data_IF_887301658211
#
_entry.id   IF_887301658211
#
_cell.length_a   1.000
_cell.length_b   1.000
_cell.length_c   1.000
_cell.angle_alpha   90.00
_cell.angle_beta   90.00
_cell.angle_gamma   90.00
#
_symmetry.space_group_name_H-M   'P 1'
#
loop_
_entity.id
_entity.type
_entity.pdbx_description
1 polymer ?
#
# COMPACT_ATOMS: atom_id res chain seq x y z
N UNK A 1 3.51 -2.97 11.47
CA UNK A 1 3.67 -3.31 10.28
C UNK A 1 5.44 -2.73 9.87
N UNK A 2 6.03 -3.62 8.81
CA UNK A 2 7.26 -2.98 8.47
C UNK A 2 6.92 -1.43 7.44
N UNK A 3 8.42 -1.40 7.36
CA UNK A 3 8.19 0.40 6.27
C UNK A 3 7.77 0.04 5.04
N UNK A 4 6.83 1.45 4.56
CA UNK A 4 6.27 1.62 3.44
C UNK A 4 4.90 1.42 2.68
N UNK A 5 4.26 0.35 4.50
CA UNK A 5 2.61 0.38 4.63
C UNK A 5 2.23 1.20 5.87
N UNK A 6 0.96 1.66 5.64
CA UNK A 6 -0.01 2.15 6.35
C UNK A 6 -1.15 1.64 7.83
N UNK A 7 -1.01 1.39 8.86
CA UNK A 7 -2.35 0.86 9.19
C UNK A 7 -3.52 1.98 9.12
N UNK A 8 -4.62 1.34 8.31
CA UNK A 8 -6.08 1.90 8.44
C UNK A 8 -6.84 1.99 9.43
N UNK A 9 -6.85 0.82 10.00
CA UNK A 9 -8.00 -0.03 10.90
C UNK A 9 -8.70 1.44 11.45
N UNK A 10 -8.18 1.77 12.03
CA UNK A 10 -8.75 3.32 12.85
C UNK A 10 -9.37 4.34 12.42
N UNK A 11 -9.56 4.36 10.58
CA UNK A 11 -10.05 5.13 10.03
C UNK A 11 -11.27 4.25 9.54
N UNK A 12 -11.13 3.43 9.23
CA UNK A 12 -12.08 2.45 7.98
C UNK A 12 -12.35 1.14 8.93
N UNK A 13 -12.43 1.11 10.04
CA UNK A 13 -13.51 0.12 10.99
C UNK A 13 -12.76 -1.61 10.99
N UNK A 14 -11.87 -1.65 9.75
CA UNK A 14 -12.07 -2.81 8.62
C UNK A 14 -9.64 -3.16 8.88
N UNK A 15 -9.68 -3.77 8.64
CA UNK A 15 -8.30 -4.73 9.10
C UNK A 15 -7.55 -4.23 7.33
N UNK A 16 -7.47 -2.95 6.97
CA UNK A 16 -7.05 -2.26 5.82
C UNK A 16 -6.29 -1.70 6.31
N UNK A 17 -4.83 -1.68 5.16
CA UNK A 17 -3.37 -1.32 5.00
C UNK A 17 -3.41 -0.77 3.65
N UNK A 18 -2.88 0.82 3.76
CA UNK A 18 -2.59 1.23 3.08
C UNK A 18 -0.86 1.26 2.54
N UNK A 19 -0.51 0.93 0.80
CA UNK A 19 0.62 1.20 0.47
C UNK A 19 0.97 2.18 -0.94
N UNK A 20 2.15 2.15 -1.19
CA UNK A 20 2.18 2.58 -2.71
C UNK A 20 1.84 0.83 -3.77
N UNK A 21 1.81 1.65 -4.49
CA UNK A 21 0.98 0.00 -5.83
C UNK A 21 2.25 -0.93 -6.10
N UNK A 22 1.77 -2.04 -6.27
CA UNK A 22 2.40 -3.46 -6.03
C UNK A 22 3.76 -3.34 -5.05
N UNK A 23 3.63 -2.58 -3.33
CA UNK A 23 4.35 -2.25 -2.45
C UNK A 23 5.64 -1.54 -3.01
N UNK A 24 5.71 -0.65 -3.88
CA UNK A 24 6.65 -0.04 -4.29
C UNK A 24 7.52 0.96 -3.09
N UNK A 25 8.38 0.86 -2.65
CA UNK A 25 9.36 1.83 -1.07
C UNK A 25 9.09 0.85 -0.12
N UNK A 26 8.60 0.09 -0.08
CA UNK A 26 8.33 -0.86 1.09
C UNK A 26 9.15 -2.25 1.32
N UNK A 27 9.07 -2.55 2.66
CA UNK A 27 10.22 -3.95 2.71
C UNK A 27 9.88 -4.92 1.82
N UNK A 28 10.84 -5.59 1.26
CA UNK A 28 11.16 -6.59 0.68
C UNK A 28 10.09 -7.75 0.63
N UNK A 29 9.80 -8.11 1.86
CA UNK A 29 9.43 -9.49 2.33
C UNK A 29 7.67 -8.80 1.64
N UNK A 30 7.15 -7.74 1.87
CA UNK A 30 5.62 -7.76 1.10
C UNK A 30 5.68 -7.98 -0.35
N UNK A 31 6.48 -7.42 -0.77
CA UNK A 31 6.85 -8.21 -2.42
C UNK A 31 7.12 -9.69 -2.54
N UNK A 32 7.82 -10.37 -1.50
CA UNK A 32 8.03 -11.46 -2.17
C UNK A 32 7.14 -12.27 -1.42
N UNK A 33 6.14 -12.17 -0.39
CA UNK A 33 4.97 -12.92 -0.22
C UNK A 33 4.00 -12.96 -1.02
N UNK A 34 4.05 -11.88 -2.24
CA UNK A 34 2.84 -12.04 -3.15
C UNK A 34 3.03 -12.30 -4.51
N UNK A 35 2.62 -13.52 -5.17
CA UNK A 35 3.26 -13.49 -6.33
C UNK A 35 2.34 -12.73 -7.42
N UNK A 36 3.26 -12.07 -8.56
CA UNK A 36 3.26 -10.57 -9.43
C UNK A 36 3.10 -9.33 -9.20
N UNK A 37 3.98 -9.24 -7.87
CA UNK A 37 4.02 -7.91 -7.54
C UNK A 37 5.57 -7.68 -8.33
N UNK A 38 5.56 -6.19 -9.22
CA UNK A 38 6.68 -5.53 -9.81
C UNK A 38 6.93 -4.52 -9.41
N UNK A 39 7.51 -3.65 -8.44
CA UNK A 39 7.90 -2.24 -7.84
C UNK A 39 8.39 -1.66 -8.95
N UNK A 40 7.64 -1.01 -9.71
CA UNK A 40 8.67 0.11 -10.79
C UNK A 40 8.28 1.77 -10.43
N UNK A 41 9.19 2.17 -10.50
CA UNK A 41 8.87 3.61 -9.53
C UNK A 41 8.28 4.72 -10.68
N UNK A 42 8.68 4.85 -12.08
CA UNK A 42 7.44 5.60 -12.86
C UNK A 42 6.10 4.69 -12.94
N UNK A 43 5.69 4.23 -12.71
CA UNK A 43 4.30 3.64 -12.52
C UNK A 43 4.03 3.93 -11.31
N UNK A 44 4.73 3.31 -10.05
CA UNK A 44 4.13 3.25 -8.75
C UNK A 44 4.08 4.42 -7.95
N UNK A 45 5.31 5.40 -8.33
CA UNK A 45 5.36 6.56 -7.85
C UNK A 45 4.43 7.53 -7.47
N UNK A 46 4.26 7.82 -5.84
CA UNK A 46 2.87 9.24 -6.23
C UNK A 46 3.82 10.28 -6.52
N UNK A 47 3.27 11.10 -7.62
CA UNK A 47 4.00 12.54 -7.65
C UNK A 47 3.50 13.85 -7.90
N UNK A 48 3.64 14.89 -7.58
CA UNK A 48 2.68 16.11 -7.19
C UNK A 48 3.49 17.47 -7.99
N UNK A 49 3.56 18.28 -9.18
CA UNK A 49 4.19 19.37 -9.20
C UNK A 49 2.91 20.37 -9.38
N UNK A 50 4.35 21.64 -8.25
CA UNK A 50 3.26 22.23 -8.18
C UNK A 50 4.28 23.71 -9.04
N UNK A 51 3.40 24.81 -9.23
CA UNK A 51 3.85 26.26 -10.17
C UNK A 51 4.65 26.63 -8.34
N UNK A 52 5.78 26.95 -8.60
CA UNK A 52 6.66 27.45 -7.42
C UNK A 52 6.13 28.78 -7.10
N UNK A 53 5.77 29.98 -7.20
CA UNK A 53 5.05 30.81 -7.06
C UNK A 53 3.69 30.78 -6.20
N UNK A 54 2.77 30.19 -7.18
CA UNK A 54 0.86 30.25 -6.71
C UNK A 54 0.82 28.89 -5.67
N UNK A 55 1.89 27.88 -5.69
CA UNK A 55 1.71 26.72 -5.00
C UNK A 55 0.60 26.15 -5.76
N UNK A 56 0.18 26.90 -7.16
CA UNK A 56 -0.78 25.74 -8.13
C UNK A 56 -0.37 24.15 -8.34
N UNK A 57 -1.34 23.07 -8.12
CA UNK A 57 -0.71 21.72 -8.48
C UNK A 57 -0.96 21.69 -10.17
N UNK A 58 0.15 21.96 -10.94
CA UNK A 58 -0.11 21.51 -12.60
C UNK A 58 0.16 19.91 -13.17
N UNK A 59 0.35 19.49 -12.09
CA UNK A 59 0.44 17.95 -12.53
C UNK A 59 0.02 17.02 -11.13
N UNK A 60 -0.35 16.13 -10.76
CA UNK A 60 -0.74 15.13 -9.82
C UNK A 60 -0.78 13.76 -10.77
N UNK A 61 -0.18 12.93 -10.14
CA UNK A 61 -0.14 11.12 -9.76
C UNK A 61 -0.02 10.58 -8.70
N UNK A 62 -1.44 10.82 -8.15
CA UNK A 62 -1.80 10.34 -6.58
C UNK A 62 -2.06 8.43 -6.75
N UNK A 63 -0.91 7.77 -6.34
CA UNK A 63 -0.96 5.92 -6.76
C UNK A 63 -1.29 5.70 -5.17
N UNK A 64 -2.34 4.69 -4.90
CA UNK A 64 -2.26 4.01 -3.71
C UNK A 64 -2.76 2.65 -3.87
N UNK A 65 -2.46 2.07 -2.62
CA UNK A 65 -2.68 0.22 -2.47
C UNK A 65 -3.29 -0.02 -1.78
N UNK A 66 -4.79 -0.29 -1.69
CA UNK A 66 -5.58 -0.95 -0.37
C UNK A 66 -5.38 -2.49 -0.14
N UNK A 67 -4.82 -2.79 0.73
CA UNK A 67 -4.41 -4.07 1.09
C UNK A 67 -5.10 -4.43 2.33
N UNK A 68 -5.89 -5.87 2.31
CA UNK A 68 -6.28 -6.84 3.63
C UNK A 68 -5.24 -7.28 4.47
N UNK A 69 -4.55 -6.78 5.56
CA UNK A 69 -4.23 -7.48 6.66
C UNK A 69 -4.85 -9.05 6.97
N UNK A 70 -4.01 -10.39 6.31
CA UNK A 70 -4.26 -11.57 6.60
C UNK A 70 -3.67 -12.30 7.72
N UNK A 71 -4.26 -12.85 8.87
CA UNK A 71 -3.48 -13.47 9.39
C UNK A 71 -4.52 -14.95 9.65
N UNK A 72 -3.53 -15.96 9.96
CA UNK A 72 -4.43 -17.40 10.46
C UNK A 72 -5.22 -17.03 12.13
N UNK A 73 -6.70 -17.63 11.75
CA UNK A 73 -7.08 -17.63 12.49
C UNK A 73 -7.99 -19.34 13.01
N UNK A 74 -7.49 -19.63 14.27
CA UNK A 74 -7.90 -20.85 15.05
C UNK A 74 -9.56 -21.35 14.54
N UNK A 75 -9.73 -20.81 15.10
CA UNK A 75 -11.39 -20.37 15.35
C UNK A 75 -12.30 -20.35 14.13
N UNK A 76 -11.89 -20.00 13.00
CA UNK A 76 -12.52 -19.38 11.79
C UNK A 76 -12.11 -20.42 11.03
N UNK A 77 -12.95 -21.52 10.70
CA UNK A 77 -12.67 -22.74 9.58
C UNK A 77 -12.01 -22.37 8.12
N UNK A 78 -12.23 -21.04 7.72
CA UNK A 78 -11.84 -20.11 6.49
C UNK A 78 -10.35 -20.02 6.67
N UNK A 79 -10.25 -19.27 7.50
CA UNK A 79 -8.67 -18.81 7.82
C UNK A 79 -8.10 -19.77 8.77
N UNK A 80 -8.09 -21.39 8.75
CA UNK A 80 -7.42 -22.28 9.74
C UNK A 80 -5.95 -21.94 9.02
N UNK A 81 -5.70 -22.49 8.15
CA UNK A 81 -4.92 -22.77 6.77
C UNK A 81 -4.10 -21.61 6.03
N UNK A 82 -4.34 -20.65 6.43
CA UNK A 82 -3.63 -19.49 6.12
C UNK A 82 -1.91 -19.91 6.99
#
# INVERSE_FOLDING_TARGET
>A
LKRGVHDLTRCTGAPMVVSLPHFYLAHEDYVNDVRGLHPQKHLHETTLHFEPLTGTPMLGFKRLQFNIKMHKISNFKLMKNL
#
